data_IF_369994751806
#
_entry.id   IF_369994751806
#
_cell.length_a   1.000
_cell.length_b   1.000
_cell.length_c   1.000
_cell.angle_alpha   90.00
_cell.angle_beta   90.00
_cell.angle_gamma   90.00
#
_symmetry.space_group_name_H-M   'P 1'
#
loop_
_entity.id
_entity.type
_entity.pdbx_description
1 polymer ?
#
# COMPACT_ATOMS: atom_id res chain seq x y z
N UNK A 1 23.00 -15.78 -16.47
CA UNK A 1 22.04 -15.50 -15.50
C UNK A 1 22.55 -14.92 -13.90
N UNK A 2 22.76 -13.40 -14.17
CA UNK A 2 23.57 -13.02 -13.10
C UNK A 2 22.15 -12.62 -11.68
N UNK A 3 22.82 -13.88 -10.92
CA UNK A 3 21.99 -13.78 -9.47
C UNK A 3 23.27 -12.24 -8.90
N UNK A 4 22.12 -11.20 -8.87
CA UNK A 4 22.56 -10.28 -8.23
C UNK A 4 22.79 -10.45 -6.37
N UNK A 5 23.91 -10.63 -6.16
CA UNK A 5 24.60 -10.97 -4.54
C UNK A 5 24.47 -9.68 -4.22
N UNK A 6 24.07 -9.21 -3.45
CA UNK A 6 24.21 -7.89 -2.98
C UNK A 6 24.50 -7.54 -1.63
N UNK A 7 25.62 -6.65 -1.57
CA UNK A 7 26.46 -6.73 -0.24
C UNK A 7 26.35 -5.72 0.26
N UNK A 8 24.76 -5.39 1.13
CA UNK A 8 24.80 -4.70 2.16
C UNK A 8 23.66 -5.94 2.70
N UNK A 9 23.32 -6.39 3.77
CA UNK A 9 22.57 -7.04 4.50
C UNK A 9 21.72 -6.46 5.07
N UNK A 10 22.34 -5.46 5.77
CA UNK A 10 21.54 -4.23 6.93
C UNK A 10 20.36 -3.52 6.25
N UNK A 11 20.47 -3.23 5.20
CA UNK A 11 20.01 -2.57 4.23
C UNK A 11 18.59 -2.91 3.33
N UNK A 12 18.94 -4.75 3.21
CA UNK A 12 18.24 -5.30 2.75
C UNK A 12 16.82 -5.60 3.95
N UNK A 13 17.79 -6.52 4.86
CA UNK A 13 16.64 -6.69 6.33
C UNK A 13 15.78 -5.58 6.68
N UNK A 14 15.90 -4.08 6.62
CA UNK A 14 15.36 -3.00 6.70
C UNK A 14 14.32 -2.97 5.82
N UNK A 15 14.56 -3.10 4.55
CA UNK A 15 13.70 -2.75 3.12
C UNK A 15 12.65 -4.05 3.34
N UNK A 16 13.23 -5.34 3.22
CA UNK A 16 12.06 -6.50 3.69
C UNK A 16 11.40 -5.98 4.92
N UNK A 17 11.63 -5.38 6.03
CA UNK A 17 11.03 -5.54 7.37
C UNK A 17 9.83 -4.51 6.87
N UNK A 18 10.46 -3.34 6.24
CA UNK A 18 9.47 -2.11 6.12
C UNK A 18 8.41 -2.21 5.06
N UNK A 19 8.85 -3.31 4.05
CA UNK A 19 7.78 -3.95 3.49
C UNK A 19 7.05 -4.67 3.81
N UNK A 20 6.88 -5.30 4.66
CA UNK A 20 6.39 -6.62 5.33
C UNK A 20 5.52 -5.61 6.15
N UNK A 21 5.74 -4.72 7.38
CA UNK A 21 4.70 -3.74 7.97
C UNK A 21 4.14 -2.81 6.93
N UNK A 22 4.30 -2.63 5.89
CA UNK A 22 3.62 -2.06 5.47
C UNK A 22 2.44 -2.80 4.22
N UNK A 23 2.68 -3.90 4.41
CA UNK A 23 1.59 -4.99 4.13
C UNK A 23 0.86 -5.27 4.55
N UNK A 24 1.48 -5.54 6.33
CA UNK A 24 0.52 -5.47 7.27
C UNK A 24 -0.63 -4.47 7.61
N UNK A 25 -0.05 -3.07 7.44
CA UNK A 25 -0.59 -2.17 7.92
C UNK A 25 -1.53 -1.63 6.65
N UNK A 26 -1.29 -1.52 5.51
CA UNK A 26 -1.97 -1.25 4.80
C UNK A 26 -3.26 -2.19 3.64
N UNK A 27 -2.51 -3.23 3.76
CA UNK A 27 -4.13 -4.52 3.00
C UNK A 27 -5.45 -3.79 4.50
N UNK A 28 -5.12 -4.11 5.35
CA UNK A 28 -6.62 -4.72 6.04
C UNK A 28 -7.29 -3.03 6.11
N UNK A 29 -6.66 -1.75 5.67
CA UNK A 29 -7.04 -0.62 5.63
C UNK A 29 -7.60 -0.58 4.71
N UNK A 30 -6.75 -0.36 3.57
CA UNK A 30 -7.49 -0.35 2.31
C UNK A 30 -8.82 -1.25 2.16
N UNK A 31 -8.88 -2.29 2.30
CA UNK A 31 -9.97 -3.73 2.51
C UNK A 31 -10.70 -3.02 3.14
N UNK A 32 -10.78 -2.46 4.11
CA UNK A 32 -12.20 -1.82 4.76
C UNK A 32 -12.54 -0.35 4.07
N UNK A 33 -12.27 0.35 3.65
CA UNK A 33 -12.10 1.43 2.97
C UNK A 33 -13.42 0.74 1.57
N UNK A 34 -12.61 -0.24 0.57
CA UNK A 34 -13.39 -0.81 -0.12
C UNK A 34 -14.87 -1.21 0.03
N UNK A 35 -14.59 -1.92 1.60
CA UNK A 35 -15.80 -2.75 1.62
C UNK A 35 -17.22 -1.38 2.60
N UNK A 36 -16.72 -0.37 2.91
CA UNK A 36 -17.43 0.96 3.03
C UNK A 36 -17.55 1.40 1.48
N UNK A 37 -17.36 1.19 0.63
CA UNK A 37 -17.80 1.59 -0.85
C UNK A 37 -16.62 2.71 -1.33
N UNK A 38 -15.85 3.02 -0.50
CA UNK A 38 -14.23 3.81 -0.96
C UNK A 38 -13.91 3.43 -2.31
N UNK A 39 -13.60 4.02 -3.49
CA UNK A 39 -13.22 3.86 -4.86
C UNK A 39 -11.55 4.30 -4.60
N UNK A 40 -10.57 3.44 -3.93
CA UNK A 40 -9.02 3.41 -3.91
C UNK A 40 -8.38 3.48 -5.66
N UNK A 41 -7.83 4.51 -5.64
CA UNK A 41 -7.26 4.41 -7.23
C UNK A 41 -5.30 4.87 -6.85
N UNK A 42 -4.19 4.16 -7.37
CA UNK A 42 -3.41 4.37 -6.87
C UNK A 42 -2.79 4.16 -5.20
N UNK A 43 -3.34 4.18 -4.38
CA UNK A 43 -3.71 3.85 -2.97
C UNK A 43 -4.13 4.87 -2.76
N UNK A 44 -4.39 6.15 -3.28
CA UNK A 44 -5.22 6.91 -2.73
C UNK A 44 -6.70 6.65 -2.72
N UNK A 45 -7.41 7.13 -1.38
CA UNK A 45 -8.84 7.41 -1.58
C UNK A 45 -9.27 8.59 -2.69
N UNK A 46 -9.98 7.95 -3.96
CA UNK A 46 -11.06 8.79 -4.28
C UNK A 46 -12.67 9.04 -3.93
N UNK A 47 -12.71 9.94 -3.67
CA UNK A 47 -14.22 10.29 -2.74
C UNK A 47 -14.60 10.16 -4.13
N UNK A 48 -16.39 10.12 -4.06
CA UNK A 48 -17.17 10.58 -5.55
C UNK A 48 -16.98 12.01 -5.56
N UNK A 49 -17.17 12.72 -5.67
CA UNK A 49 -17.60 14.43 -6.01
C UNK A 49 -18.73 14.52 -5.41
N UNK A 50 -18.81 14.87 -4.36
CA UNK A 50 -20.24 15.10 -3.67
C UNK A 50 -21.16 16.17 -5.40
N UNK A 51 -22.01 15.29 -5.29
CA UNK A 51 -23.41 15.87 -6.55
C UNK A 51 -23.65 16.77 -5.27
N UNK A 52 -23.58 18.53 -5.52
CA UNK A 52 -23.70 19.35 -4.91
C UNK A 52 -25.44 19.25 -5.13
N UNK A 53 -26.16 18.52 -4.23
CA UNK A 53 -27.91 18.75 -4.62
C UNK A 53 -28.29 20.32 -4.15
N UNK A 54 -28.84 20.18 -5.71
CA UNK A 54 -29.80 21.76 -5.83
C UNK A 54 -30.26 22.27 -4.53
#
# INVERSE_FOLDING_TARGET
MLVVVNEDAMASELVESARARRRAVNAPHLVALVRTGARVKRGCQVERPKATAA
#
